data_IF_891675906545
#
_entry.id   IF_891675906545
#
_cell.length_a   1.000
_cell.length_b   1.000
_cell.length_c   1.000
_cell.angle_alpha   90.00
_cell.angle_beta   90.00
_cell.angle_gamma   90.00
#
_symmetry.space_group_name_H-M   'P 1'
#
loop_
_entity.id
_entity.type
_entity.pdbx_description
1 polymer ?
#
# COMPACT_ATOMS: atom_id res chain seq x y z
N UNK A 1 -12.37 -52.62 4.00
CA UNK A 1 -12.55 -51.00 3.19
C UNK A 1 -12.94 -51.09 1.72
N UNK A 2 -14.10 -51.03 1.24
CA UNK A 2 -14.41 -51.40 -0.38
C UNK A 2 -13.65 -50.29 -1.08
N UNK A 3 -13.50 -51.01 -1.94
CA UNK A 3 -12.47 -49.92 -3.19
C UNK A 3 -13.26 -48.38 -3.45
N UNK A 4 -14.70 -48.52 -3.40
CA UNK A 4 -15.33 -47.13 -3.76
C UNK A 4 -15.24 -46.77 -2.63
N UNK A 5 -14.94 -46.63 -1.24
CA UNK A 5 -14.90 -45.74 -0.04
C UNK A 5 -13.47 -45.23 -0.53
N UNK A 6 -12.63 -45.63 -0.72
CA UNK A 6 -11.47 -44.86 -0.44
C UNK A 6 -11.30 -43.65 -1.98
N UNK A 7 -12.24 -43.84 -3.31
CA UNK A 7 -12.11 -42.81 -4.43
C UNK A 7 -13.10 -41.68 -3.53
N UNK A 8 -14.20 -41.83 -2.70
CA UNK A 8 -15.30 -40.94 -2.25
C UNK A 8 -14.26 -39.95 -1.27
N UNK A 9 -13.69 -40.67 -0.63
CA UNK A 9 -13.23 -40.10 0.74
C UNK A 9 -12.04 -38.95 -0.04
N UNK A 10 -10.87 -39.77 -0.95
CA UNK A 10 -10.25 -39.03 -1.67
C UNK A 10 -10.75 -37.50 -2.37
N UNK A 11 -11.92 -37.80 -3.06
CA UNK A 11 -13.04 -36.93 -4.01
C UNK A 11 -12.63 -35.42 -2.78
N UNK A 12 -13.63 -35.86 -1.83
CA UNK A 12 -13.79 -34.77 -0.96
C UNK A 12 -12.65 -33.85 -0.05
N UNK A 13 -11.48 -34.67 -0.36
CA UNK A 13 -10.63 -34.08 0.27
C UNK A 13 -9.63 -33.36 -0.41
N UNK A 14 -9.66 -33.79 -1.56
CA UNK A 14 -9.77 -32.56 -2.46
C UNK A 14 -10.13 -31.10 -3.13
N UNK A 15 -11.75 -31.65 -2.51
CA UNK A 15 -12.43 -30.31 -3.12
C UNK A 15 -12.03 -29.60 -1.68
N UNK A 16 -12.58 -29.78 -0.41
CA UNK A 16 -12.07 -29.11 0.60
C UNK A 16 -10.36 -28.36 0.58
N UNK A 17 -9.69 -29.31 -0.29
CA UNK A 17 -8.30 -28.64 -0.31
C UNK A 17 -8.53 -27.66 -1.40
N UNK A 18 -8.84 -27.39 -2.49
CA UNK A 18 -9.23 -26.76 -3.43
C UNK A 18 -10.47 -25.47 -3.15
N UNK A 19 -11.41 -25.41 -2.12
CA UNK A 19 -12.01 -24.95 -1.44
C UNK A 19 -10.96 -23.67 -0.58
N UNK A 20 -10.18 -24.58 0.29
CA UNK A 20 -8.91 -23.53 1.44
C UNK A 20 -7.98 -22.51 -0.03
N UNK A 21 -7.97 -23.18 -0.71
CA UNK A 21 -6.79 -22.46 -2.03
C UNK A 21 -7.35 -20.99 -2.77
N UNK A 22 -8.91 -20.92 -2.39
CA UNK A 22 -9.37 -20.20 -3.17
C UNK A 22 -9.17 -18.90 -1.92
N UNK A 23 -9.38 -19.15 -0.83
CA UNK A 23 -9.62 -18.38 0.27
C UNK A 23 -8.17 -17.55 0.79
N UNK A 24 -7.27 -17.22 0.36
CA UNK A 24 -6.66 -16.59 0.57
C UNK A 24 -6.04 -15.66 -0.05
N UNK A 25 -6.73 -14.74 0.41
CA UNK A 25 -7.06 -13.32 -0.78
C UNK A 25 -5.12 -12.67 -0.08
N UNK A 26 -4.53 -12.32 -0.84
CA UNK A 26 -3.25 -11.76 -1.11
C UNK A 26 -3.61 -10.48 0.10
N UNK A 27 -2.50 -9.86 0.67
CA UNK A 27 -2.37 -9.11 1.48
C UNK A 27 -2.47 -7.73 0.46
N UNK A 28 -3.03 -6.53 1.10
CA UNK A 28 -2.90 -5.69 -0.29
C UNK A 28 -1.61 -4.59 0.05
N UNK A 29 -1.11 -4.45 -0.74
CA UNK A 29 0.49 -3.62 -0.63
C UNK A 29 -0.28 -2.12 -0.76
N UNK A 30 1.13 -1.76 0.17
CA UNK A 30 1.08 0.05 0.77
C UNK A 30 2.03 0.52 0.13
N UNK A 31 2.30 1.42 -1.06
CA UNK A 31 3.42 2.42 -0.85
C UNK A 31 2.77 3.85 -0.11
N UNK A 32 4.17 4.51 0.56
CA UNK A 32 4.16 5.18 1.56
C UNK A 32 4.60 6.50 0.85
N UNK A 33 4.12 7.25 1.14
CA UNK A 33 4.53 9.05 0.22
C UNK A 33 4.82 9.71 0.73
N UNK A 34 6.20 10.22 1.47
CA UNK A 34 6.58 10.86 2.91
C UNK A 34 7.25 11.98 2.29
N UNK A 35 7.47 13.29 2.61
CA UNK A 35 8.81 14.40 2.49
C UNK A 35 8.77 15.25 3.73
N UNK A 36 10.01 14.53 4.13
CA UNK A 36 10.45 14.97 5.02
C UNK A 36 10.90 16.72 5.01
N UNK A 37 10.71 17.72 6.03
CA UNK A 37 10.53 19.30 5.90
C UNK A 37 9.72 19.97 5.40
N UNK A 38 8.29 18.93 5.10
CA UNK A 38 7.37 19.61 3.81
C UNK A 38 5.89 18.88 4.79
N UNK A 39 6.08 18.37 6.24
CA UNK A 39 5.40 18.08 6.80
C UNK A 39 5.33 16.35 7.36
N UNK A 40 6.54 16.01 6.91
CA UNK A 40 7.23 14.34 7.45
C UNK A 40 6.12 13.34 6.71
N UNK A 41 5.61 12.62 7.35
CA UNK A 41 4.72 11.23 7.79
C UNK A 41 3.48 11.59 8.03
N UNK A 42 2.96 13.30 8.12
CA UNK A 42 1.81 13.53 8.62
C UNK A 42 1.41 12.91 10.33
N UNK A 43 0.49 12.76 10.57
CA UNK A 43 -0.33 12.20 11.82
C UNK A 43 -0.13 10.98 12.17
N UNK A 44 0.82 9.62 11.32
CA UNK A 44 0.88 8.69 11.53
C UNK A 44 0.53 7.31 10.79
N UNK A 45 0.10 7.82 9.36
CA UNK A 45 -0.56 7.27 8.27
C UNK A 45 0.50 6.37 7.66
N UNK A 46 1.36 6.78 7.86
CA UNK A 46 2.81 5.38 7.74
C UNK A 46 2.65 4.40 8.70
N UNK A 47 2.96 4.48 9.54
CA UNK A 47 2.94 3.25 10.41
C UNK A 47 1.39 2.56 10.84
N UNK A 48 0.31 3.43 10.13
CA UNK A 48 -1.26 2.48 10.54
C UNK A 48 -1.16 1.22 10.31
N UNK A 49 -0.82 1.21 9.05
CA UNK A 49 -0.96 -0.07 8.20
C UNK A 49 0.08 -1.17 8.71
N UNK A 50 1.25 -0.96 9.62
CA UNK A 50 1.33 -2.55 10.93
C UNK A 50 0.65 -3.07 11.59
N UNK A 51 -0.60 -2.24 11.69
CA UNK A 51 -1.79 -2.81 12.93
C UNK A 51 -2.83 -3.39 11.64
N UNK A 52 -3.01 -2.77 10.44
CA UNK A 52 -3.93 -3.60 9.74
C UNK A 52 -3.69 -4.91 9.28
N UNK A 53 -4.11 -5.64 9.81
CA UNK A 53 -4.74 -6.86 9.32
C UNK A 53 -4.63 -6.95 8.00
N UNK A 54 -3.94 -8.06 6.66
CA UNK A 54 -4.11 -7.81 5.32
C UNK A 54 -3.74 -7.03 4.42
N UNK A 55 -3.01 -5.97 5.47
CA UNK A 55 -2.04 -4.68 4.61
C UNK A 55 -0.66 -5.82 4.90
N UNK A 56 0.55 -4.80 3.70
CA UNK A 56 1.74 -4.79 4.01
C UNK A 56 1.75 -4.04 2.71
N UNK A 57 2.85 -2.94 4.01
CA UNK A 57 4.02 -2.08 2.94
C UNK A 57 5.03 -2.57 2.33
N UNK A 58 5.28 -2.30 1.36
CA UNK A 58 6.05 -2.68 0.29
C UNK A 58 7.43 -1.90 0.17
N UNK A 59 6.75 -0.49 0.04
CA UNK A 59 7.66 0.90 -0.36
C UNK A 59 7.31 1.94 0.02
N UNK A 60 8.34 2.91 0.05
CA UNK A 60 8.50 4.26 0.95
C UNK A 60 9.10 5.16 0.16
N UNK A 61 8.49 6.33 -0.08
CA UNK A 61 9.43 7.62 -1.29
C UNK A 61 9.14 8.87 0.33
N UNK A 62 10.93 9.53 -0.62
CA UNK A 62 10.66 10.74 0.30
C UNK A 62 12.09 11.28 -0.10
N UNK A 63 11.90 12.14 -0.87
CA UNK A 63 13.20 13.24 -1.08
C UNK A 63 14.28 13.26 -0.65
N UNK A 64 14.14 13.78 1.10
CA UNK A 64 15.51 13.62 1.91
C UNK A 64 15.92 12.73 2.40
N UNK A 65 17.16 12.25 1.62
CA UNK A 65 17.75 10.83 1.58
C UNK A 65 17.97 10.29 2.86
N UNK A 66 18.75 11.07 4.15
CA UNK A 66 18.20 10.63 5.70
C UNK A 66 16.61 10.50 6.39
N UNK A 67 15.64 11.63 5.90
CA UNK A 67 14.07 11.40 6.09
C UNK A 67 13.82 9.77 5.40
N UNK A 68 14.28 9.79 4.13
CA UNK A 68 13.98 7.94 3.87
C UNK A 68 14.91 6.92 4.42
N UNK A 69 16.15 6.93 4.82
CA UNK A 69 16.75 5.96 5.28
C UNK A 69 15.86 5.97 6.59
N UNK A 70 15.90 6.95 7.30
CA UNK A 70 15.18 6.31 8.29
C UNK A 70 13.46 5.85 8.63
N UNK A 71 12.81 6.07 7.54
CA UNK A 71 11.54 5.96 7.49
C UNK A 71 11.55 4.45 6.78
N UNK A 72 12.38 4.15 5.81
CA UNK A 72 12.54 2.22 5.25
C UNK A 72 13.07 1.32 6.17
N UNK A 73 14.00 1.97 7.17
CA UNK A 73 14.00 1.11 8.47
C UNK A 73 12.69 1.10 9.28
N UNK A 74 12.36 2.28 9.55
CA UNK A 74 11.13 2.01 10.90
C UNK A 74 10.38 1.47 10.33
N UNK A 75 9.72 1.16 8.46
CA UNK A 75 8.71 0.46 8.24
C UNK A 75 9.36 -1.33 8.05
N UNK A 76 10.45 -1.65 8.65
CA UNK A 76 11.03 -3.32 8.51
C UNK A 76 12.07 -3.25 7.51
N UNK A 77 12.37 -2.36 6.82
CA UNK A 77 13.46 -2.32 5.62
C UNK A 77 12.60 -2.82 4.11
N UNK A 78 11.84 -1.75 4.27
CA UNK A 78 11.05 -1.98 2.88
C UNK A 78 12.00 -1.27 1.61
N UNK A 79 11.29 -1.76 0.55
CA UNK A 79 11.92 -0.49 -0.66
C UNK A 79 11.93 0.73 -0.48
N UNK A 80 12.92 1.65 -0.71
CA UNK A 80 13.22 3.00 -0.62
C UNK A 80 13.49 4.14 -1.77
N UNK A 81 12.94 4.95 -2.25
CA UNK A 81 12.69 5.23 -3.54
C UNK A 81 12.68 7.02 -3.52
N UNK A 82 13.61 7.84 -3.87
CA UNK A 82 13.99 9.22 -3.50
C UNK A 82 12.51 9.46 -4.46
N UNK A 83 12.06 9.37 -5.43
CA UNK A 83 10.61 10.14 -6.31
C UNK A 83 9.61 9.05 -6.27
N UNK A 84 8.73 9.44 -5.62
CA UNK A 84 7.33 9.26 -5.14
C UNK A 84 6.43 8.25 -6.64
N UNK A 85 6.99 8.86 -7.72
CA UNK A 85 6.34 8.43 -9.31
C UNK A 85 7.24 7.22 -9.61
N UNK A 86 8.89 7.18 -9.01
CA UNK A 86 9.57 6.02 -9.32
C UNK A 86 8.90 4.77 -8.86
N UNK A 87 8.66 4.86 -7.57
CA UNK A 87 8.33 4.12 -6.57
C UNK A 87 6.74 3.30 -6.96
N UNK A 88 5.65 4.44 -7.31
CA UNK A 88 4.35 3.87 -7.85
C UNK A 88 4.54 3.08 -9.09
N UNK A 89 5.73 3.41 -10.03
CA UNK A 89 5.53 2.36 -11.21
C UNK A 89 6.38 1.05 -10.94
N UNK A 90 7.71 1.44 -9.77
CA UNK A 90 8.19 0.14 -10.06
C UNK A 90 7.56 -1.19 -8.86
N UNK A 91 6.96 -0.40 -7.45
CA UNK A 91 6.43 -1.34 -6.69
C UNK A 91 4.69 -1.85 -6.86
N UNK A 92 4.46 -0.60 -7.54
CA UNK A 92 2.87 -0.58 -8.05
C UNK A 92 1.97 -1.18 -7.18
N UNK A 93 1.47 -0.28 -5.64
CA UNK A 93 0.80 -0.62 -4.90
C UNK A 93 -0.36 -0.65 -4.81
N UNK A 94 -1.19 -1.75 -4.30
CA UNK A 94 -2.86 -1.81 -4.30
C UNK A 94 -3.38 -0.39 -3.47
N UNK A 95 -2.56 0.16 -2.50
CA UNK A 95 -2.84 1.32 -1.51
C UNK A 95 -1.89 2.42 -1.99
N UNK A 96 -1.96 3.53 -1.41
CA UNK A 96 -1.26 4.75 -1.50
C UNK A 96 -1.49 5.50 -0.63
N UNK A 97 -0.62 5.75 0.86
CA UNK A 97 -0.72 6.48 1.83
C UNK A 97 0.14 7.90 1.41
N UNK A 98 -0.60 8.85 0.99
CA UNK A 98 -0.39 10.11 1.06
C UNK A 98 0.43 10.66 2.64
N UNK A 99 1.32 11.31 3.08
CA UNK A 99 1.50 11.11 4.34
C UNK A 99 1.80 13.13 4.81
N UNK A 100 2.67 13.78 3.77
CA UNK A 100 3.09 15.13 3.40
C UNK A 100 1.78 16.04 4.45
N UNK A 101 2.01 16.47 5.20
CA UNK A 101 1.56 17.61 5.96
C UNK A 101 1.34 19.22 4.97
N UNK A 102 2.15 19.20 3.63
CA UNK A 102 1.68 20.57 2.94
C UNK A 102 1.35 20.30 1.93
N UNK A 103 0.05 20.82 1.95
CA UNK A 103 -0.75 20.50 0.93
C UNK A 103 -0.36 20.71 -0.60
N UNK A 104 0.29 21.37 -1.28
CA UNK A 104 0.43 22.07 -2.30
C UNK A 104 1.04 21.32 -3.26
N UNK A 105 1.66 19.21 -2.56
CA UNK A 105 1.90 18.54 -3.38
C UNK A 105 0.86 17.29 -3.43
N UNK A 106 -0.60 17.70 -2.28
CA UNK A 106 -1.45 16.52 -2.38
C UNK A 106 -1.70 16.07 -4.01
N UNK A 107 -2.14 17.16 -4.52
CA UNK A 107 -3.22 17.30 -6.07
C UNK A 107 -1.93 16.06 -6.87
N UNK A 108 -0.96 16.57 -7.18
CA UNK A 108 0.00 15.65 -7.72
C UNK A 108 0.48 14.73 -7.32
N UNK A 109 0.41 14.11 -6.27
CA UNK A 109 0.41 12.82 -5.58
C UNK A 109 -0.53 12.01 -5.59
N UNK A 110 -1.89 12.15 -5.65
CA UNK A 110 -2.85 11.95 -6.06
C UNK A 110 -3.17 11.33 -7.15
N UNK A 111 -2.99 12.39 -8.48
CA UNK A 111 -3.17 12.17 -10.04
C UNK A 111 -2.05 10.93 -10.22
N UNK A 112 -0.69 11.19 -9.65
CA UNK A 112 -0.15 9.72 -9.71
C UNK A 112 0.15 8.55 -9.38
N UNK A 113 -0.85 8.25 -8.18
CA UNK A 113 -1.19 7.21 -7.62
C UNK A 113 -2.54 6.82 -8.17
N UNK A 114 -3.79 7.68 -8.76
CA UNK A 114 -4.48 6.78 -9.87
C UNK A 114 -3.87 6.78 -11.02
N UNK A 115 -2.94 7.31 -11.34
CA UNK A 115 -2.51 6.63 -12.80
C UNK A 115 -1.87 5.74 -12.54
N UNK A 116 -0.93 5.45 -11.92
CA UNK A 116 -0.44 3.85 -11.47
C UNK A 116 -1.01 3.17 -11.35
N UNK A 117 -2.41 3.14 -11.20
CA UNK A 117 -4.02 1.99 -11.01
C UNK A 117 -3.84 1.98 -9.73
N UNK A 118 -3.70 2.44 -8.35
CA UNK A 118 -3.92 2.38 -6.95
C UNK A 118 -5.34 2.27 -6.88
N UNK A 119 -5.87 1.10 -5.81
CA UNK A 119 -7.10 0.78 -5.33
C UNK A 119 -7.71 1.85 -4.80
N UNK A 120 -6.83 2.35 -3.89
CA UNK A 120 -7.24 3.40 -3.05
C UNK A 120 -6.05 4.44 -2.35
N UNK A 121 -6.68 5.55 -2.06
CA UNK A 121 -5.69 6.36 -1.29
C UNK A 121 -6.25 6.86 -0.31
N UNK A 122 -5.03 7.11 0.56
CA UNK A 122 -5.39 7.69 2.04
C UNK A 122 -4.33 8.61 2.23
N UNK A 123 -5.13 9.73 2.79
CA UNK A 123 -4.25 10.80 2.60
C UNK A 123 -4.10 11.39 4.22
N UNK A 124 -3.28 12.70 4.18
CA UNK A 124 -3.06 13.56 5.20
C UNK A 124 -3.79 14.91 5.03
N UNK A 125 -5.27 15.08 5.70
CA UNK A 125 -5.72 16.41 5.63
C UNK A 125 -4.71 17.81 5.79
N UNK A 126 -5.29 18.76 4.75
CA UNK A 126 -6.60 18.68 4.19
C UNK A 126 -6.67 18.34 2.75
N UNK A 127 -7.53 17.69 2.00
CA UNK A 127 -7.12 16.61 0.82
C UNK A 127 -6.69 17.71 -0.29
N UNK A 128 -6.73 18.72 -0.59
CA UNK A 128 -6.31 19.64 -2.17
C UNK A 128 -6.78 20.98 -1.56
N UNK A 129 -6.24 21.74 -2.27
CA UNK A 129 -6.32 23.51 -2.26
C UNK A 129 -7.38 23.99 -2.51
N UNK A 130 -7.88 23.32 -3.40
CA UNK A 130 -9.18 24.28 -4.17
C UNK A 130 -10.22 22.88 -4.59
N UNK A 131 -11.65 23.58 -4.84
CA UNK A 131 -12.35 22.62 -5.52
C UNK A 131 -12.07 22.13 -7.19
N UNK A 132 -11.78 23.26 -7.74
CA UNK A 132 -10.95 22.30 -9.21
C UNK A 132 -10.24 21.22 -8.99
N UNK A 133 -9.03 20.85 -8.02
CA UNK A 133 -8.35 20.30 -7.82
C UNK A 133 -8.76 19.23 -7.29
N UNK A 134 -10.28 19.06 -6.49
CA UNK A 134 -10.78 18.22 -5.93
C UNK A 134 -11.94 17.83 -6.92
N UNK A 135 -12.44 18.21 -7.96
CA UNK A 135 -13.21 18.18 -9.25
C UNK A 135 -12.40 17.42 -10.69
N UNK A 136 -11.26 17.56 -10.20
CA UNK A 136 -10.11 16.73 -11.55
C UNK A 136 -9.78 15.22 -11.34
#
# INVERSE_FOLDING_TARGET
MKRRDFFVTSALALSAALLRAQGAERPLTVGVIGHTGQGNYGHGEDVVWLKIPRTKIVAVADADPKGLAAEAKKLGGVAAYADYREMLQAAKPDLVAICPRHIHEHHAMILAAVAAGAKGIYIEKPFVRTLEEADE
#
